data_IF_531519959435
#
_entry.id   IF_531519959435
#
_cell.length_a   1.000
_cell.length_b   1.000
_cell.length_c   1.000
_cell.angle_alpha   90.00
_cell.angle_beta   90.00
_cell.angle_gamma   90.00
#
_symmetry.space_group_name_H-M   'P 1'
#
loop_
_entity.id
_entity.type
_entity.pdbx_description
1 polymer ?
#
# COMPACT_ATOMS: atom_id res chain seq x y z
N UNK A 1 -6.47 36.65 -12.82
CA UNK A 1 -7.14 35.75 -11.66
C UNK A 1 -6.11 34.39 -11.80
N UNK A 2 -5.49 33.99 -10.60
CA UNK A 2 -4.61 32.91 -10.73
C UNK A 2 -5.69 32.23 -10.43
N UNK A 3 -5.72 30.51 -11.17
CA UNK A 3 -6.69 29.21 -11.08
C UNK A 3 -7.06 29.14 -9.90
N UNK A 4 -8.02 29.64 -8.82
CA UNK A 4 -8.41 29.09 -7.23
C UNK A 4 -8.54 27.59 -7.31
N UNK A 5 -9.04 26.79 -8.67
CA UNK A 5 -9.42 25.26 -8.30
C UNK A 5 -8.15 24.83 -8.93
N UNK A 6 -7.25 24.99 -9.26
CA UNK A 6 -5.83 24.58 -9.62
C UNK A 6 -4.90 24.66 -8.34
N UNK A 7 -4.78 25.93 -7.38
CA UNK A 7 -4.62 26.28 -6.10
C UNK A 7 -4.99 25.29 -5.06
N UNK A 8 -6.38 24.94 -5.29
CA UNK A 8 -7.04 24.82 -4.32
C UNK A 8 -6.46 23.25 -4.71
N UNK A 9 -6.66 22.23 -5.52
CA UNK A 9 -6.31 20.76 -5.57
C UNK A 9 -4.66 20.86 -5.18
N UNK A 10 -3.65 21.71 -5.57
CA UNK A 10 -2.96 21.54 -5.31
C UNK A 10 -2.05 21.24 -3.86
N UNK A 11 -2.99 22.25 -2.83
CA UNK A 11 -3.02 22.39 -1.66
C UNK A 11 -3.45 20.92 -1.47
N UNK A 12 -5.05 20.65 -1.67
CA UNK A 12 -5.34 19.25 -0.84
C UNK A 12 -4.92 18.72 -1.01
N UNK A 13 -4.53 17.99 -2.46
CA UNK A 13 -3.86 16.65 -2.87
C UNK A 13 -2.56 15.96 -2.04
N UNK A 14 -1.88 17.72 -2.04
CA UNK A 14 -0.61 17.41 -1.16
C UNK A 14 -0.96 16.98 0.28
N UNK A 15 -1.84 17.51 0.60
CA UNK A 15 -1.81 17.22 2.56
C UNK A 15 -2.77 15.70 2.59
N UNK A 16 -3.34 15.35 1.58
CA UNK A 16 -4.43 13.97 1.70
C UNK A 16 -3.56 13.09 0.92
N UNK A 17 -2.37 13.26 -0.17
CA UNK A 17 -1.24 12.25 -0.15
C UNK A 17 0.10 12.23 1.03
N UNK A 18 0.00 13.21 1.63
CA UNK A 18 0.83 13.26 2.52
C UNK A 18 0.26 12.07 3.89
N UNK A 19 -1.19 12.64 4.39
CA UNK A 19 -1.95 11.38 5.00
C UNK A 19 -1.68 9.76 4.37
N UNK A 20 -2.01 9.46 3.17
CA UNK A 20 -1.68 8.21 2.51
C UNK A 20 -0.79 7.73 2.87
N UNK A 21 0.86 8.17 2.47
CA UNK A 21 1.90 8.11 2.80
C UNK A 21 2.58 7.77 4.17
N UNK A 22 1.94 8.43 5.24
CA UNK A 22 2.24 8.42 6.72
C UNK A 22 1.26 7.46 7.11
N UNK A 23 0.33 7.39 6.25
CA UNK A 23 -0.67 5.87 7.10
C UNK A 23 0.31 4.60 6.10
N UNK A 24 0.99 4.19 5.25
CA UNK A 24 1.81 3.05 4.98
C UNK A 24 2.94 3.24 5.98
N UNK A 25 3.45 4.18 6.29
CA UNK A 25 4.67 4.44 7.27
C UNK A 25 4.12 3.33 8.40
N UNK A 26 2.69 3.75 8.90
CA UNK A 26 2.10 2.55 10.04
C UNK A 26 1.80 1.75 9.82
N UNK A 27 1.89 1.10 8.47
CA UNK A 27 1.66 -0.18 8.50
C UNK A 27 3.09 -0.88 8.21
N UNK A 28 4.74 -0.11 7.84
CA UNK A 28 5.90 -1.04 7.76
C UNK A 28 6.31 -1.20 9.44
N UNK A 29 5.40 -0.32 10.30
CA UNK A 29 5.81 -0.66 11.78
C UNK A 29 5.24 -2.11 12.34
N UNK A 30 4.24 -3.02 11.42
CA UNK A 30 4.16 -4.42 11.36
C UNK A 30 5.33 -5.43 10.76
N UNK A 31 6.70 -4.76 10.54
CA UNK A 31 8.07 -5.76 10.44
C UNK A 31 8.39 -5.46 12.06
N UNK A 32 7.89 -5.16 13.24
CA UNK A 32 8.61 -5.39 14.02
C UNK A 32 8.81 -6.67 14.60
N UNK A 33 9.57 -6.85 15.56
CA UNK A 33 9.33 -8.21 16.51
C UNK A 33 8.21 -8.46 17.55
N UNK A 34 7.06 -7.39 17.48
CA UNK A 34 5.80 -7.47 18.54
C UNK A 34 4.89 -8.17 17.08
N UNK A 35 5.44 -8.45 16.20
CA UNK A 35 4.29 -9.63 15.27
C UNK A 35 4.67 -10.51 14.18
N UNK A 36 4.19 -11.13 14.51
CA UNK A 36 4.47 -12.78 13.82
C UNK A 36 3.87 -12.83 12.11
N UNK A 37 4.11 -13.13 11.33
CA UNK A 37 3.27 -13.14 9.78
C UNK A 37 3.63 -13.89 9.03
N UNK A 38 3.23 -14.45 8.19
CA UNK A 38 3.98 -15.52 6.80
C UNK A 38 3.90 -14.98 5.44
N UNK A 39 4.61 -15.52 4.77
CA UNK A 39 4.40 -14.96 3.61
C UNK A 39 3.78 -14.61 2.72
N UNK A 40 2.67 -15.56 2.86
CA UNK A 40 1.36 -15.60 2.15
C UNK A 40 0.29 -13.98 2.79
N UNK A 41 0.76 -13.93 4.24
CA UNK A 41 -0.19 -12.77 4.78
C UNK A 41 0.31 -11.39 4.07
N UNK A 42 1.80 -11.56 4.47
CA UNK A 42 2.56 -10.49 3.71
C UNK A 42 2.66 -10.47 1.95
N UNK A 43 2.14 -11.06 1.20
CA UNK A 43 2.08 -10.98 -0.18
C UNK A 43 0.32 -10.62 -0.65
N UNK A 44 -0.93 -10.61 0.20
CA UNK A 44 -1.98 -10.40 0.19
C UNK A 44 -1.99 -9.15 0.96
N UNK A 45 -1.32 -8.52 1.77
CA UNK A 45 -1.09 -7.38 2.11
C UNK A 45 -0.92 -6.00 1.24
N UNK A 46 0.37 -6.63 0.96
CA UNK A 46 1.13 -5.88 -0.65
C UNK A 46 0.52 -5.88 -1.79
N UNK A 47 -0.63 -6.92 -2.14
CA UNK A 47 -0.76 -6.67 -3.44
C UNK A 47 -2.50 -6.11 -2.97
N UNK A 48 -2.57 -5.89 -1.96
CA UNK A 48 -4.02 -5.09 -1.91
C UNK A 48 -3.69 -3.63 -1.50
N UNK A 49 -2.57 -3.11 -0.95
CA UNK A 49 -2.06 -1.93 -1.14
C UNK A 49 -2.06 -1.28 -2.30
N UNK A 50 -1.11 -2.30 -3.75
CA UNK A 50 -0.94 -1.89 -4.67
C UNK A 50 -1.98 -1.64 -5.75
N UNK A 51 -2.99 -2.75 -5.64
CA UNK A 51 -4.35 -2.78 -6.23
C UNK A 51 -5.15 -1.52 -5.64
N UNK A 52 -5.25 -0.83 -4.44
CA UNK A 52 -5.80 0.03 -4.27
C UNK A 52 -5.03 1.57 -4.88
N UNK A 53 -3.69 1.40 -5.10
CA UNK A 53 -3.37 2.11 -5.80
C UNK A 53 -3.68 2.81 -7.21
N UNK A 54 -4.17 1.73 -7.64
CA UNK A 54 -3.92 1.05 -9.21
C UNK A 54 -5.96 1.58 -9.63
N UNK A 55 -6.55 1.47 -8.26
CA UNK A 55 -8.09 1.13 -8.63
C UNK A 55 -8.38 3.09 -8.62
N UNK A 56 -7.62 3.95 -7.47
CA UNK A 56 -7.39 5.41 -7.44
C UNK A 56 -7.06 6.01 -8.29
N UNK A 57 -5.69 5.39 -9.30
CA UNK A 57 -5.14 6.02 -10.23
C UNK A 57 -6.23 6.32 -11.57
N UNK A 58 -7.42 4.70 -11.56
CA UNK A 58 -7.97 4.68 -12.67
C UNK A 58 -9.12 5.62 -12.31
N UNK A 59 -9.42 6.16 -11.37
CA UNK A 59 -10.63 7.34 -11.15
C UNK A 59 -9.87 8.89 -11.51
N UNK A 60 -8.50 8.70 -11.69
CA UNK A 60 -7.91 10.11 -12.43
C UNK A 60 -8.08 10.56 -13.74
N UNK A 61 -8.05 8.90 -14.25
CA UNK A 61 -7.74 8.86 -15.55
C UNK A 61 -8.82 8.78 -16.46
N UNK A 62 -10.25 8.35 -15.96
CA UNK A 62 -11.49 8.31 -16.44
C UNK A 62 -12.76 9.09 -15.33
N UNK A 63 -12.50 10.35 -14.68
CA UNK A 63 -13.07 10.65 -13.45
C UNK A 63 -14.95 10.78 -13.71
N UNK A 64 -15.42 10.65 -15.00
CA UNK A 64 -16.41 10.97 -15.62
C UNK A 64 -17.06 9.37 -15.20
N UNK A 65 -16.18 8.46 -15.39
CA UNK A 65 -17.36 7.19 -15.14
C UNK A 65 -16.97 6.56 -13.94
N UNK A 66 -15.87 7.01 -13.27
CA UNK A 66 -15.15 6.09 -12.06
C UNK A 66 -15.56 7.21 -11.24
N UNK A 67 -15.86 8.24 -10.86
CA UNK A 67 -16.38 8.66 -9.50
C UNK A 67 -17.73 8.59 -8.84
N UNK A 68 -18.57 7.75 -9.78
CA UNK A 68 -19.72 7.16 -9.02
C UNK A 68 -19.93 5.92 -8.52
N UNK A 69 -18.82 5.01 -8.89
CA UNK A 69 -18.29 3.71 -8.66
C UNK A 69 -18.23 3.65 -7.01
N UNK A 70 -18.75 2.63 -6.52
CA UNK A 70 -18.63 2.28 -5.10
C UNK A 70 -16.96 1.42 -4.97
N UNK A 71 -16.18 2.63 -4.36
CA UNK A 71 -14.64 2.29 -3.97
C UNK A 71 -14.22 1.17 -2.75
N UNK A 72 -13.56 0.04 -2.92
CA UNK A 72 -13.68 -0.70 -1.78
C UNK A 72 -13.08 0.38 -0.69
N UNK A 73 -13.88 0.19 0.82
CA UNK A 73 -13.36 0.80 1.77
C UNK A 73 -12.92 -0.06 3.13
N UNK A 74 -12.85 -0.84 3.00
CA UNK A 74 -12.44 -1.96 3.80
C UNK A 74 -11.61 -3.02 3.68
N UNK A 75 -10.56 -3.52 4.31
CA UNK A 75 -9.82 -4.64 4.40
C UNK A 75 -9.90 -5.82 4.95
N UNK A 76 -10.05 -7.21 4.84
CA UNK A 76 -10.18 -7.85 5.58
C UNK A 76 -9.22 -9.06 5.07
N UNK A 77 -8.28 -9.47 5.44
CA UNK A 77 -7.76 -10.75 5.27
C UNK A 77 -9.04 -12.14 5.26
N UNK A 78 -8.76 -12.93 3.94
CA UNK A 78 -9.61 -14.20 3.97
C UNK A 78 -9.74 -14.69 5.06
N UNK A 79 -10.79 -15.78 5.93
CA UNK A 79 -10.74 -16.61 6.83
C UNK A 79 -9.99 -17.65 6.78
N UNK A 80 -9.88 -18.27 5.65
CA UNK A 80 -8.90 -19.54 5.61
C UNK A 80 -7.48 -19.22 5.51
N UNK A 81 -6.77 -18.23 6.01
CA UNK A 81 -5.54 -17.64 6.40
C UNK A 81 -5.04 -18.07 7.61
N UNK A 82 -6.37 -18.25 8.31
CA UNK A 82 -5.97 -18.05 9.83
C UNK A 82 -6.80 -19.65 10.68
N UNK A 83 -6.82 -20.61 9.52
CA UNK A 83 -7.44 -21.35 9.56
C UNK A 83 -6.36 -22.67 11.12
N UNK A 84 -5.55 -22.16 11.39
CA UNK A 84 -4.80 -22.92 12.83
C UNK A 84 -4.91 -21.63 13.48
N UNK A 85 -4.77 -22.28 14.98
CA UNK A 85 -4.74 -21.57 16.03
C UNK A 85 -3.72 -20.40 15.81
N UNK A 86 -4.13 -19.20 16.07
CA UNK A 86 -3.24 -18.12 15.52
C UNK A 86 -2.69 -17.77 16.50
N UNK A 87 -1.11 -17.35 17.22
CA UNK A 87 -0.26 -17.09 18.42
C UNK A 87 -0.94 -15.66 18.62
N UNK A 88 -1.13 -14.86 19.88
CA UNK A 88 -1.33 -13.85 20.34
C UNK A 88 -0.42 -12.85 19.34
N UNK A 89 0.84 -12.99 18.74
CA UNK A 89 1.08 -12.21 17.96
C UNK A 89 0.80 -12.07 16.51
N UNK A 90 0.61 -13.30 16.02
CA UNK A 90 0.09 -13.25 14.93
C UNK A 90 -1.79 -12.58 14.63
N UNK A 91 -2.35 -12.99 15.64
CA UNK A 91 -3.64 -12.65 15.66
C UNK A 91 -3.78 -10.85 16.35
N UNK A 92 -2.39 -10.31 16.70
CA UNK A 92 -2.23 -8.68 16.72
C UNK A 92 -1.55 -8.16 15.49
N UNK A 93 -1.17 -9.06 14.77
CA UNK A 93 -0.62 -8.87 13.54
C UNK A 93 -1.90 -8.28 12.82
N UNK A 94 -2.72 -9.56 12.43
CA UNK A 94 -4.11 -9.38 11.84
C UNK A 94 -4.91 -8.11 12.16
N UNK A 95 -5.39 -8.06 13.39
CA UNK A 95 -6.25 -6.57 13.58
C UNK A 95 -5.78 -5.41 13.64
N UNK A 96 -4.09 -5.59 13.47
CA UNK A 96 -3.33 -4.06 13.46
C UNK A 96 -3.05 -3.92 11.74
N UNK A 97 -3.31 -4.62 11.34
CA UNK A 97 -3.25 -4.76 9.45
C UNK A 97 -4.49 -4.29 9.03
N UNK A 98 -5.13 -5.23 9.58
CA UNK A 98 -6.68 -4.42 8.68
C UNK A 98 -7.16 -3.37 9.32
N UNK A 99 -7.13 -2.95 10.50
CA UNK A 99 -7.24 -1.69 10.46
C UNK A 99 -6.59 -0.39 10.06
N UNK A 100 -5.44 -0.89 9.90
CA UNK A 100 -4.15 -0.01 8.98
C UNK A 100 -4.99 0.04 7.66
N UNK A 101 -5.18 -0.59 7.11
CA UNK A 101 -5.04 -0.91 5.73
C UNK A 101 -6.77 -0.19 5.64
N UNK A 102 -7.91 -0.78 6.04
CA UNK A 102 -9.40 -0.02 5.73
C UNK A 102 -8.75 1.57 5.99
N UNK A 103 -7.78 1.73 7.07
CA UNK A 103 -7.58 3.47 7.15
C UNK A 103 -6.96 3.97 5.68
N UNK A 104 -6.27 3.58 4.93
CA UNK A 104 -5.37 3.36 3.53
C UNK A 104 -6.65 4.08 3.03
N UNK A 105 -7.61 2.62 2.55
CA UNK A 105 -8.30 2.72 1.68
C UNK A 105 -9.79 3.86 2.00
N UNK A 106 -9.57 5.15 3.23
CA UNK A 106 -10.70 5.72 3.49
C UNK A 106 -9.92 6.95 2.98
N UNK A 107 -8.84 6.89 3.45
CA UNK A 107 -7.77 7.73 2.58
C UNK A 107 -7.45 7.83 1.24
N UNK A 108 -7.40 6.97 0.50
CA UNK A 108 -7.62 6.73 -0.73
C UNK A 108 -8.66 7.13 -1.58
N UNK A 109 -10.45 6.64 -0.83
CA UNK A 109 -11.21 7.26 -1.08
C UNK A 109 -11.55 8.49 -1.05
N UNK A 110 -10.86 8.94 -0.22
CA UNK A 110 -11.05 10.55 0.08
C UNK A 110 -10.00 10.75 -0.56
N UNK A 111 -9.18 10.91 -1.24
CA UNK A 111 -8.16 11.49 -2.19
C UNK A 111 -8.76 11.54 -3.53
N UNK A 112 -9.40 10.46 -4.36
CA UNK A 112 -9.88 10.22 -4.96
C UNK A 112 -10.80 11.17 -5.66
N UNK A 113 -11.67 11.73 -4.78
CA UNK A 113 -12.55 12.82 -4.58
C UNK A 113 -12.25 14.20 -5.44
N UNK A 114 -10.82 14.30 -5.46
CA UNK A 114 -10.02 15.39 -6.28
C UNK A 114 -10.04 15.21 -7.55
N UNK A 115 -10.61 14.05 -7.97
CA UNK A 115 -10.77 13.38 -9.86
C UNK A 115 -11.40 14.57 -9.81
N UNK A 116 -12.84 14.96 -9.26
CA UNK A 116 -13.52 15.89 -9.87
C UNK A 116 -13.76 17.26 -10.59
N UNK A 117 -13.02 17.13 -11.54
CA UNK A 117 -12.77 17.94 -12.98
C UNK A 117 -14.01 19.49 -12.54
N UNK A 118 -15.05 18.97 -12.32
CA UNK A 118 -16.31 20.19 -11.79
C UNK A 118 -15.62 21.56 -10.98
N UNK A 119 -15.25 20.40 -10.18
CA UNK A 119 -14.79 21.65 -8.57
C UNK A 119 -13.49 22.27 -8.48
N UNK A 120 -12.29 21.02 -9.52
CA UNK A 120 -10.89 21.01 -9.49
C UNK A 120 -10.52 20.99 -10.74
N UNK A 121 -9.10 21.93 -11.35
CA UNK A 121 -8.08 21.73 -12.14
C UNK A 121 -6.83 21.27 -12.19
N UNK A 122 -6.21 19.95 -12.65
CA UNK A 122 -5.37 19.47 -12.53
C UNK A 122 -4.48 19.09 -13.67
N UNK A 123 -3.33 18.75 -14.10
CA UNK A 123 -2.60 18.38 -14.78
C UNK A 123 -2.21 16.74 -14.63
N UNK A 124 -2.26 15.72 -15.90
CA UNK A 124 -2.00 14.44 -15.41
C UNK A 124 -0.46 14.09 -14.76
N UNK A 125 0.25 15.12 -15.28
CA UNK A 125 1.43 15.38 -14.49
C UNK A 125 1.76 15.34 -13.04
N UNK A 126 0.48 15.96 -12.72
CA UNK A 126 0.53 16.27 -11.18
C UNK A 126 0.32 14.77 -10.53
N UNK A 127 -0.70 14.02 -11.03
CA UNK A 127 -1.13 13.15 -11.08
C UNK A 127 -0.60 12.25 -10.60
N UNK A 128 0.48 11.38 -11.70
CA UNK A 128 1.46 10.79 -11.99
C UNK A 128 2.62 11.25 -11.13
N UNK A 129 2.95 12.32 -10.62
CA UNK A 129 3.84 12.45 -9.28
C UNK A 129 3.58 12.41 -8.28
N UNK A 130 2.15 12.03 -7.96
CA UNK A 130 1.31 11.79 -6.27
C UNK A 130 1.71 10.07 -6.61
N UNK A 131 0.76 9.85 -7.60
CA UNK A 131 1.06 8.10 -7.89
C UNK A 131 2.72 7.46 -7.67
N UNK A 132 3.57 8.44 -8.26
CA UNK A 132 4.90 7.79 -8.43
C UNK A 132 5.47 8.53 -6.59
N UNK A 133 4.96 8.97 -5.99
CA UNK A 133 4.69 9.17 -4.84
C UNK A 133 4.60 7.89 -3.78
N UNK A 134 3.19 7.61 -4.23
CA UNK A 134 2.46 6.33 -3.85
C UNK A 134 3.79 4.96 -3.81
N UNK A 135 3.68 5.27 -5.13
CA UNK A 135 4.84 3.56 -5.40
C UNK A 135 5.75 3.55 -4.75
N UNK A 136 6.59 5.00 -5.00
CA UNK A 136 8.34 5.01 -4.22
C UNK A 136 7.83 4.23 -2.42
N UNK A 137 6.97 4.82 -1.78
CA UNK A 137 6.20 4.65 -0.62
C UNK A 137 6.13 3.18 -0.45
N UNK A 138 5.12 2.63 -1.41
CA UNK A 138 5.28 0.86 -1.35
C UNK A 138 6.55 0.01 -1.45
N UNK A 139 7.22 0.43 -2.63
CA UNK A 139 8.50 0.18 -2.02
C UNK A 139 9.33 0.06 -1.21
N UNK A 140 8.84 1.29 -0.62
CA UNK A 140 10.17 1.34 0.53
C UNK A 140 9.22 0.30 2.21
N UNK A 141 7.80 0.41 1.85
CA UNK A 141 7.57 -0.26 2.75
C UNK A 141 7.97 -2.03 2.80
N UNK A 142 7.98 -2.39 1.24
CA UNK A 142 8.20 -3.63 1.07
C UNK A 142 9.63 -3.83 1.64
N UNK A 143 10.56 -2.92 1.83
CA UNK A 143 11.25 -3.17 1.91
C UNK A 143 11.79 -3.22 3.55
N UNK A 144 11.16 -3.06 4.23
CA UNK A 144 10.79 -3.18 5.77
C UNK A 144 10.41 -4.96 6.19
N UNK A 145 10.24 -5.20 5.19
CA UNK A 145 9.92 -6.66 5.73
C UNK A 145 11.23 -7.89 5.02
N UNK A 146 11.10 -9.34 5.49
CA UNK A 146 12.36 -10.03 5.22
C UNK A 146 11.74 -10.66 3.90
N UNK A 147 12.64 -11.01 3.26
CA UNK A 147 12.54 -11.36 1.77
C UNK A 147 11.59 -12.76 1.70
N UNK A 148 10.35 -12.79 0.88
CA UNK A 148 9.64 -14.37 1.10
C UNK A 148 10.76 -15.41 0.64
N UNK A 149 10.33 -16.31 1.43
CA UNK A 149 11.13 -17.94 1.65
C UNK A 149 11.54 -18.22 0.25
N UNK A 150 10.63 -18.10 -0.93
CA UNK A 150 10.85 -18.41 -2.08
C UNK A 150 12.23 -17.43 -2.80
N UNK A 151 12.52 -16.54 -2.46
CA UNK A 151 13.46 -15.43 -2.99
C UNK A 151 14.13 -15.36 -1.87
N UNK A 152 14.79 -16.22 -0.86
CA UNK A 152 16.12 -15.90 -0.04
C UNK A 152 16.90 -16.83 -0.60
N UNK A 153 18.05 -16.23 -1.11
CA UNK A 153 19.49 -16.86 -1.16
C UNK A 153 19.79 -17.52 -0.17
N UNK A 154 20.12 -18.88 -0.48
CA UNK A 154 21.08 -20.09 0.70
C UNK A 154 22.51 -18.91 0.85
N UNK A 155 22.53 -18.98 2.08
CA UNK A 155 23.48 -17.91 2.56
C UNK A 155 24.17 -19.05 3.52
N UNK A 156 24.24 -20.06 3.24
CA UNK A 156 24.90 -21.31 4.10
C UNK A 156 25.92 -21.63 2.71
N UNK A 157 27.56 -21.64 2.39
CA UNK A 157 28.09 -22.66 2.25
C UNK A 157 28.26 -23.47 2.22
N UNK A 158 27.81 -24.75 1.51
CA UNK A 158 28.03 -26.19 1.68
C UNK A 158 29.56 -26.11 1.23
N UNK A 159 30.08 -26.96 2.65
CA UNK A 159 31.60 -27.12 2.54
C UNK A 159 31.94 -28.41 1.51
N UNK A 160 31.23 -29.20 0.93
CA UNK A 160 31.28 -29.98 -0.31
C UNK A 160 31.35 -29.34 -1.55
N UNK A 161 31.11 -28.15 -2.06
CA UNK A 161 31.12 -27.21 -2.61
C UNK A 161 32.40 -26.54 -3.09
N UNK A 162 33.13 -26.71 -2.19
CA UNK A 162 34.58 -26.16 -2.21
C UNK A 162 35.25 -27.01 -3.04
N UNK A 163 36.35 -26.51 -4.28
CA UNK A 163 36.95 -27.27 -4.66
C UNK A 163 38.73 -28.49 -3.81
N UNK A 164 38.35 -29.71 -3.97
CA UNK A 164 38.98 -30.43 -3.51
C UNK A 164 39.96 -30.34 -4.47
N UNK A 165 41.60 -30.26 -4.05
CA UNK A 165 42.55 -30.69 -5.14
C UNK A 165 42.46 -32.10 -5.08
N UNK A 166 42.32 -31.91 -6.24
CA UNK A 166 42.86 -33.50 -7.63
C UNK A 166 44.33 -33.83 -7.10
#
# INVERSE_FOLDING_TARGET
MKNERRERWTQLSSQRMSRVLWTIELIANLSSHNYEYKDEWLGYLFDSIKQKGDEIKEVFQNPTDALSNKLISEFEFPKEMFRSQPSPKELKFKNVAERRITKLYKEMNYFSRLANTKNYTYDSIDVDFLFDCYSNKYYELVSWFPPFIKDRVCNDINVADFPSER
#
